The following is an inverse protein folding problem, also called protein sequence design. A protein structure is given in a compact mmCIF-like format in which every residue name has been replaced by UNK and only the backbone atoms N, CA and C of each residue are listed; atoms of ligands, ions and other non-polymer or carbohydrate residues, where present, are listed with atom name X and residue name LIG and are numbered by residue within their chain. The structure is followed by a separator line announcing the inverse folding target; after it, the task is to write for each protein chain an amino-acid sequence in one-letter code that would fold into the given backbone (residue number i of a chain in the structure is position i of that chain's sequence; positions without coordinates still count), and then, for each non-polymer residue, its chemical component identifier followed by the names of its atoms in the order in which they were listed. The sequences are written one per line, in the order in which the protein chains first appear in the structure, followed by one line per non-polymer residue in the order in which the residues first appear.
data_IF_501469855861
#
_entry.id   IF_501469855861
#
_cell.length_a   1.000
_cell.length_b   1.000
_cell.length_c   1.000
_cell.angle_alpha   90.00
_cell.angle_beta   90.00
_cell.angle_gamma   90.00
#
_symmetry.space_group_name_H-M   'P 1'
#
loop_
_entity.id
_entity.type
_entity.pdbx_description
1 polymer ?
#
# COMPACT_ATOMS: atom_id res chain seq x y z
N UNK A 1 -49.14 35.87 57.83
CA UNK A 1 -48.68 34.46 57.50
C UNK A 1 -48.02 34.95 56.20
N UNK A 2 -46.74 34.84 56.56
CA UNK A 2 -45.55 35.51 55.20
C UNK A 2 -45.73 34.25 54.31
N UNK A 3 -46.31 33.99 53.09
CA UNK A 3 -45.71 33.33 52.01
C UNK A 3 -44.06 33.65 51.06
N UNK A 4 -43.50 33.03 51.44
CA UNK A 4 -42.34 32.66 50.35
C UNK A 4 -42.40 32.18 49.17
N UNK A 5 -41.68 32.88 48.28
CA UNK A 5 -42.15 31.70 47.06
C UNK A 5 -41.03 31.19 46.88
N UNK A 6 -41.07 29.90 46.38
CA UNK A 6 -40.31 28.92 46.05
C UNK A 6 -39.26 29.11 44.51
N UNK A 7 -38.51 29.86 44.36
CA UNK A 7 -38.32 29.65 42.64
C UNK A 7 -37.43 28.51 42.56
N UNK A 8 -38.22 27.82 41.55
CA UNK A 8 -37.52 26.83 40.69
C UNK A 8 -36.69 27.07 40.16
N UNK A 9 -34.87 26.71 40.25
CA UNK A 9 -33.80 27.48 39.58
C UNK A 9 -33.79 25.99 38.53
N UNK A 10 -34.17 26.00 36.99
CA UNK A 10 -33.85 24.75 36.10
C UNK A 10 -32.76 25.17 36.14
N UNK A 11 -31.89 23.93 36.65
CA UNK A 11 -30.18 23.96 35.96
C UNK A 11 -30.58 23.09 34.25
N UNK A 12 -29.84 24.12 33.21
CA UNK A 12 -29.82 23.49 31.89
C UNK A 12 -28.17 22.73 32.13
N UNK A 13 -28.46 21.68 32.44
CA UNK A 13 -27.33 20.96 31.54
C UNK A 13 -26.83 21.11 30.42
N UNK A 14 -26.21 21.78 29.87
CA UNK A 14 -25.59 21.73 28.59
C UNK A 14 -24.38 20.66 28.47
N UNK A 15 -24.97 19.64 27.90
CA UNK A 15 -24.20 18.49 27.91
C UNK A 15 -23.20 19.30 26.38
N UNK A 16 -21.84 19.77 26.76
CA UNK A 16 -21.02 20.13 25.62
C UNK A 16 -20.60 18.43 25.01
N UNK A 17 -21.06 18.73 23.59
CA UNK A 17 -21.00 17.88 22.71
C UNK A 17 -19.29 18.04 22.58
N UNK A 18 -18.60 16.71 23.23
CA UNK A 18 -17.23 16.77 22.81
C UNK A 18 -16.61 16.30 21.26
N UNK A 19 -16.90 17.58 20.10
CA UNK A 19 -16.46 17.16 19.00
C UNK A 19 -14.97 15.92 19.04
N UNK A 20 -15.14 14.91 18.93
CA UNK A 20 -14.44 13.63 18.67
C UNK A 20 -13.22 14.14 17.86
N UNK A 21 -12.19 14.23 17.92
CA UNK A 21 -10.78 14.22 17.64
C UNK A 21 -10.76 13.44 16.35
N UNK A 22 -10.66 14.02 14.92
CA UNK A 22 -10.13 13.21 14.04
C UNK A 22 -9.01 12.18 13.85
N UNK A 23 -9.33 11.34 13.34
CA UNK A 23 -8.27 10.42 12.89
C UNK A 23 -7.41 10.88 11.70
N UNK A 24 -6.26 10.83 12.19
CA UNK A 24 -5.46 11.42 10.72
C UNK A 24 -4.61 10.36 10.54
N UNK A 25 -4.94 10.18 8.77
CA UNK A 25 -4.57 9.08 8.31
C UNK A 25 -3.50 9.83 7.07
N UNK A 26 -2.50 8.80 7.32
CA UNK A 26 -0.85 9.48 6.32
C UNK A 26 -1.07 8.52 5.31
N UNK A 27 -0.50 9.02 3.92
CA UNK A 27 -0.34 8.00 3.09
C UNK A 27 1.00 8.57 1.83
N UNK A 28 1.44 8.22 1.06
CA UNK A 28 2.22 8.34 -0.32
C UNK A 28 1.94 8.76 -1.14
N UNK A 29 2.14 9.07 -2.28
CA UNK A 29 1.65 9.02 -3.85
C UNK A 29 2.57 7.88 -4.41
N UNK A 30 1.87 6.85 -4.17
CA UNK A 30 1.94 5.48 -5.17
C UNK A 30 0.60 4.88 -5.61
N UNK A 31 0.58 5.53 -6.76
CA UNK A 31 -0.76 4.99 -8.26
C UNK A 31 -0.56 3.22 -8.30
N UNK A 32 -1.82 2.88 -8.55
CA UNK A 32 -2.77 3.12 -7.90
C UNK A 32 -3.62 3.41 -6.69
N UNK A 33 -2.86 2.53 -5.93
CA UNK A 33 -3.10 2.56 -4.55
C UNK A 33 -3.76 3.70 -3.84
N UNK A 34 -2.93 4.93 -3.83
CA UNK A 34 -3.03 6.36 -3.32
C UNK A 34 -2.15 7.24 -4.50
N UNK A 35 -2.88 8.52 -4.16
CA UNK A 35 -2.30 9.53 -4.80
C UNK A 35 -2.95 10.91 -4.79
N UNK A 36 -2.53 12.05 -5.23
CA UNK A 36 -3.73 13.12 -5.29
C UNK A 36 -3.81 13.72 -6.84
N UNK A 37 -5.58 13.62 -6.65
CA UNK A 37 -5.77 14.39 -8.16
C UNK A 37 -6.91 15.26 -7.87
N UNK A 38 -6.29 16.51 -8.48
CA UNK A 38 -7.30 17.68 -8.31
C UNK A 38 -6.87 18.28 -6.73
N UNK A 39 -6.04 17.66 -6.05
CA UNK A 39 -5.13 18.50 -4.93
C UNK A 39 -6.64 17.78 -3.65
N UNK A 40 -7.10 16.39 -4.33
CA UNK A 40 -7.55 15.20 -3.52
C UNK A 40 -7.36 13.93 -3.05
N UNK A 41 -6.77 13.54 -2.41
CA UNK A 41 -6.28 11.95 -2.09
C UNK A 41 -7.16 10.98 -2.79
N UNK A 42 -6.87 10.36 -3.57
CA UNK A 42 -7.57 9.31 -4.75
C UNK A 42 -6.82 7.81 -4.50
N UNK A 43 -7.80 7.13 -4.83
CA UNK A 43 -6.82 5.61 -5.35
C UNK A 43 -7.25 4.77 -4.45
N UNK A 44 -7.33 3.40 -5.30
CA UNK A 44 -7.96 2.07 -4.67
C UNK A 44 -7.98 1.80 -2.82
N UNK A 45 -6.88 2.10 -2.26
CA UNK A 45 -6.65 2.32 -0.57
C UNK A 45 -7.13 3.53 -0.02
N UNK A 46 -7.18 4.82 -0.79
CA UNK A 46 -7.68 5.56 -0.31
C UNK A 46 -9.15 5.79 -0.17
N UNK A 47 -10.01 4.68 -1.47
CA UNK A 47 -11.75 4.61 -1.15
C UNK A 47 -11.71 3.83 -0.18
N UNK A 48 -10.97 2.79 -0.46
CA UNK A 48 -11.49 1.91 0.70
C UNK A 48 -11.04 2.12 2.53
N UNK A 49 -9.99 2.82 2.86
CA UNK A 49 -10.09 3.52 4.01
C UNK A 49 -11.28 4.38 4.38
N UNK A 50 -11.21 5.31 3.45
CA UNK A 50 -12.28 6.78 3.48
C UNK A 50 -13.89 5.45 3.39
N UNK A 51 -14.12 4.44 3.27
CA UNK A 51 -15.26 3.68 3.62
C UNK A 51 -15.38 2.90 4.94
N UNK A 52 -14.11 2.75 5.16
CA UNK A 52 -13.87 2.25 6.57
C UNK A 52 -14.12 3.08 7.10
N UNK A 53 -13.37 4.35 7.50
CA UNK A 53 -13.72 5.00 8.19
C UNK A 53 -15.43 5.49 8.57
N UNK A 54 -15.65 5.50 7.49
CA UNK A 54 -17.29 5.96 6.94
C UNK A 54 -18.58 4.75 7.75
N UNK A 55 -18.19 3.70 7.70
CA UNK A 55 -18.83 2.45 7.76
C UNK A 55 -17.95 2.22 9.65
N UNK A 56 -17.19 2.81 10.12
CA UNK A 56 -17.02 2.99 11.80
C UNK A 56 -17.08 3.77 12.14
N UNK A 57 -17.84 5.05 11.63
CA UNK A 57 -18.58 6.21 12.17
C UNK A 57 -17.42 7.00 12.86
N UNK A 58 -16.59 6.93 11.96
CA UNK A 58 -14.99 8.21 12.21
C UNK A 58 -15.08 8.89 11.31
N UNK A 59 -14.31 10.18 12.27
CA UNK A 59 -13.97 11.50 11.61
C UNK A 59 -12.31 11.20 10.74
N UNK A 60 -12.38 11.04 9.97
CA UNK A 60 -11.02 10.91 9.19
C UNK A 60 -10.81 11.82 8.80
N UNK A 61 -9.06 12.23 8.35
CA UNK A 61 -8.79 12.98 7.88
C UNK A 61 -7.71 12.46 6.81
N UNK A 62 -7.40 12.21 5.34
CA UNK A 62 -5.82 12.30 4.78
C UNK A 62 -5.69 12.52 4.08
N UNK A 63 -4.09 12.91 5.09
CA UNK A 63 -3.31 13.39 4.07
C UNK A 63 -1.82 12.88 3.32
N UNK A 64 -1.89 13.22 1.62
CA UNK A 64 -0.65 12.43 0.98
C UNK A 64 0.88 13.34 1.45
N UNK A 65 1.62 12.50 1.76
CA UNK A 65 3.14 12.84 2.48
C UNK A 65 4.06 12.50 1.92
N UNK A 66 5.44 12.62 1.71
CA UNK A 66 6.31 11.82 1.23
C UNK A 66 6.77 10.69 2.09
N UNK A 67 6.55 9.45 1.99
CA UNK A 67 6.65 8.36 2.83
C UNK A 67 7.48 8.35 4.38
N UNK A 68 8.74 8.72 4.13
CA UNK A 68 9.29 8.87 5.67
C UNK A 68 9.00 9.77 6.27
N UNK A 69 8.09 10.68 6.04
CA UNK A 69 7.43 11.97 6.88
C UNK A 69 6.29 11.64 7.44
N UNK A 70 5.53 10.70 6.51
CA UNK A 70 3.97 9.80 6.63
C UNK A 70 4.22 9.18 7.44
N UNK A 71 5.16 8.42 7.86
CA UNK A 71 6.19 7.11 8.79
C UNK A 71 6.43 7.59 9.92
N UNK A 72 7.07 8.77 10.26
CA UNK A 72 7.50 9.52 11.11
C UNK A 72 6.49 10.27 11.87
N UNK A 73 5.37 10.76 11.28
CA UNK A 73 4.40 11.61 11.49
C UNK A 73 3.12 10.24 12.53
N UNK A 74 3.58 9.41 11.47
CA UNK A 74 2.31 8.24 11.91
C UNK A 74 3.00 7.55 13.72
N UNK A 75 4.32 7.34 13.89
CA UNK A 75 4.80 7.49 14.92
C UNK A 75 5.14 8.13 16.51
N UNK A 76 4.58 9.32 15.73
CA UNK A 76 4.70 10.74 16.94
C UNK A 76 3.34 11.13 17.48
N UNK A 77 2.42 10.43 16.51
CA UNK A 77 0.98 11.31 16.88
C UNK A 77 0.20 9.88 17.37
N UNK A 78 -0.24 9.94 18.44
CA UNK A 78 -1.43 8.83 19.10
C UNK A 78 -2.42 8.51 18.44
N UNK A 79 -3.43 9.63 17.60
CA UNK A 79 -4.44 9.14 16.86
C UNK A 79 -4.06 9.72 15.55
N UNK A 80 -3.42 8.37 15.11
CA UNK A 80 -2.97 9.06 13.84
C UNK A 80 -3.01 6.85 13.29
N UNK A 81 -2.58 7.13 11.67
CA UNK A 81 -2.01 6.00 11.24
C UNK A 81 -1.73 5.99 9.52
N UNK A 82 -1.33 5.40 9.18
CA UNK A 82 -0.31 5.09 7.70
C UNK A 82 -1.07 4.17 6.73
N UNK A 83 -1.13 4.31 5.83
CA UNK A 83 -1.92 3.26 5.18
C UNK A 83 -1.31 2.90 3.60
N UNK A 84 -1.43 1.95 3.20
CA UNK A 84 -0.66 1.31 1.89
C UNK A 84 0.70 0.89 2.44
N UNK A 85 0.31 0.17 3.64
CA UNK A 85 1.72 -0.18 4.25
C UNK A 85 1.95 -1.48 4.47
N UNK A 86 3.52 -2.19 3.83
CA UNK A 86 3.46 -3.25 3.79
C UNK A 86 3.72 -3.64 5.46
N UNK A 87 4.03 -5.11 6.01
CA UNK A 87 4.10 -5.66 7.31
C UNK A 87 4.79 -6.58 7.30
N UNK A 88 5.74 -6.02 8.12
CA UNK A 88 7.29 -6.53 8.07
C UNK A 88 7.11 -6.98 9.14
N UNK A 89 8.57 -8.07 10.06
CA UNK A 89 8.78 -8.51 11.27
C UNK A 89 9.05 -6.60 11.75
N UNK A 90 10.51 -6.25 11.09
CA UNK A 90 10.59 -4.83 11.36
C UNK A 90 9.63 -3.73 12.26
N UNK A 91 8.32 -3.63 11.32
CA UNK A 91 7.18 -2.80 11.37
C UNK A 91 6.25 -3.31 12.60
N UNK A 92 6.10 -5.06 12.89
CA UNK A 92 5.32 -6.03 13.74
C UNK A 92 4.81 -5.50 14.98
N UNK A 93 5.57 -5.06 16.13
CA UNK A 93 5.43 -4.19 17.11
C UNK A 93 5.70 -2.64 17.22
N UNK A 94 5.56 -2.09 15.96
CA UNK A 94 5.58 -0.46 15.85
C UNK A 94 3.85 -0.16 15.80
N UNK A 95 2.98 -0.90 15.90
CA UNK A 95 1.75 -0.26 15.16
C UNK A 95 0.59 -1.63 15.33
N UNK A 96 -0.86 -0.97 15.05
CA UNK A 96 -1.79 -1.61 15.18
C UNK A 96 -2.22 -1.92 13.67
N UNK A 97 -2.46 -3.16 13.81
CA UNK A 97 -2.92 -3.37 12.34
C UNK A 97 -4.03 -3.60 11.73
N UNK A 98 -4.62 -3.18 10.79
CA UNK A 98 -6.03 -3.32 10.12
C UNK A 98 -5.70 -3.61 8.26
N UNK A 99 -5.95 -4.84 8.28
CA UNK A 99 -5.81 -5.30 6.63
C UNK A 99 -5.71 -6.85 6.59
N UNK A 100 -5.30 -7.59 5.51
CA UNK A 100 -4.49 -6.49 3.92
C UNK A 100 -5.92 -5.84 3.62
N UNK A 101 -5.95 -4.82 2.67
CA UNK A 101 -6.70 -4.30 2.22
C UNK A 101 -7.11 -4.48 0.93
N UNK A 102 -5.87 -4.54 -0.16
CA UNK A 102 -5.53 -5.32 -1.42
C UNK A 102 -4.11 -5.34 -1.36
N UNK A 103 -3.96 -6.55 -2.51
CA UNK A 103 -2.82 -7.14 -2.59
C UNK A 103 -2.52 -7.31 -3.83
N UNK A 104 -1.26 -7.42 -4.04
CA UNK A 104 -1.14 -8.09 -6.06
C UNK A 104 -0.06 -8.86 -5.54
N UNK A 105 0.06 -9.50 -7.40
CA UNK A 105 1.30 -10.59 -7.25
C UNK A 105 2.52 -10.05 -7.22
N UNK A 106 3.68 -10.02 -6.88
CA UNK A 106 5.34 -9.26 -6.64
C UNK A 106 5.58 -10.65 -7.58
N UNK A 107 6.31 -9.71 -8.77
CA UNK A 107 7.32 -10.48 -9.67
C UNK A 107 8.54 -9.78 -10.16
N UNK A 108 9.33 -10.61 -10.42
CA UNK A 108 10.79 -10.57 -11.32
C UNK A 108 10.37 -10.30 -12.68
N UNK A 109 11.13 -8.89 -13.45
CA UNK A 109 10.66 -8.85 -14.65
C UNK A 109 12.18 -8.29 -15.03
N UNK A 110 12.38 -9.11 -16.62
CA UNK A 110 14.19 -8.05 -17.28
C UNK A 110 13.22 -7.66 -18.54
N UNK A 111 14.39 -7.19 -19.19
CA UNK A 111 13.45 -6.36 -20.49
C UNK A 111 13.34 -7.65 -21.20
N UNK A 112 12.85 -7.43 -22.30
CA UNK A 112 12.07 -8.24 -23.30
C UNK A 112 13.51 -9.04 -24.40
N UNK A 113 14.46 -8.17 -24.29
CA UNK A 113 15.59 -8.27 -25.62
C UNK A 113 16.72 -9.34 -24.64
N UNK A 114 16.69 -9.02 -23.24
CA UNK A 114 17.73 -9.96 -22.49
C UNK A 114 17.38 -11.62 -22.38
N UNK A 115 17.41 -12.41 -23.51
CA UNK A 115 16.84 -13.50 -23.38
C UNK A 115 17.67 -14.24 -22.58
N UNK A 116 19.00 -13.88 -22.27
CA UNK A 116 20.03 -14.62 -21.69
C UNK A 116 19.69 -14.52 -19.96
N UNK A 117 18.77 -14.02 -19.72
CA UNK A 117 18.14 -14.41 -18.19
C UNK A 117 16.82 -15.46 -18.26
N UNK A 118 16.81 -16.43 -17.38
CA UNK A 118 16.33 -17.82 -17.21
C UNK A 118 16.31 -17.93 -15.78
N UNK A 119 15.30 -18.03 -14.83
CA UNK A 119 15.27 -17.68 -13.59
C UNK A 119 13.61 -18.41 -13.85
N UNK A 120 14.29 -19.92 -13.07
CA UNK A 120 13.47 -21.47 -12.70
C UNK A 120 13.30 -21.21 -11.21
N UNK A 121 13.95 -20.77 -10.16
CA UNK A 121 14.06 -20.63 -8.91
C UNK A 121 14.52 -19.20 -8.54
N UNK A 122 14.59 -18.96 -7.09
CA UNK A 122 14.69 -17.79 -6.27
C UNK A 122 15.89 -17.95 -5.68
N UNK A 123 16.97 -19.38 -5.69
CA UNK A 123 18.24 -19.70 -5.76
C UNK A 123 19.15 -19.10 -6.80
N UNK A 124 18.22 -18.82 -8.11
CA UNK A 124 19.44 -18.12 -9.31
C UNK A 124 19.32 -16.35 -8.92
N UNK A 125 18.96 -16.08 -8.63
CA UNK A 125 18.84 -14.85 -8.19
C UNK A 125 20.18 -14.50 -7.75
N UNK A 126 20.98 -14.96 -7.11
CA UNK A 126 22.24 -14.78 -6.68
C UNK A 126 23.39 -14.12 -8.36
N UNK A 127 23.22 -14.73 -9.61
CA UNK A 127 23.50 -14.60 -10.71
C UNK A 127 23.03 -13.27 -11.65
N UNK A 128 21.87 -12.35 -10.63
CA UNK A 128 21.77 -11.06 -11.27
C UNK A 128 21.88 -10.11 -10.55
N UNK A 129 21.22 -8.89 -11.31
CA UNK A 129 21.31 -7.64 -10.50
C UNK A 129 19.95 -7.09 -10.22
N UNK A 130 19.76 -6.70 -9.13
CA UNK A 130 17.96 -6.40 -9.13
C UNK A 130 18.12 -4.53 -8.81
N UNK A 131 17.52 -3.76 -9.24
CA UNK A 131 16.95 -2.82 -9.01
C UNK A 131 15.89 -2.10 -7.86
N UNK A 132 15.83 -1.81 -6.54
CA UNK A 132 15.04 -1.57 -5.86
C UNK A 132 14.97 -0.03 -4.81
N UNK A 133 13.77 0.78 -4.76
CA UNK A 133 13.80 1.99 -4.08
C UNK A 133 14.52 1.44 -2.37
N UNK A 134 15.34 2.64 -1.93
CA UNK A 134 15.60 3.16 -0.62
C UNK A 134 14.25 2.63 0.44
N UNK A 135 14.65 1.83 1.15
CA UNK A 135 13.65 2.01 2.43
C UNK A 135 12.18 1.20 1.45
N UNK A 136 12.22 0.75 0.25
CA UNK A 136 11.15 -0.38 -0.09
C UNK A 136 10.96 -1.66 0.24
N UNK A 137 9.90 -2.29 0.68
CA UNK A 137 9.53 -3.55 1.26
C UNK A 137 10.54 -4.84 0.58
N UNK A 138 10.59 -4.67 -1.00
CA UNK A 138 11.49 -5.29 -1.44
C UNK A 138 13.06 -5.31 -0.96
N UNK A 139 13.77 -4.06 -0.29
CA UNK A 139 14.96 -4.19 0.01
C UNK A 139 14.94 -5.16 1.08
N UNK A 140 14.11 -5.07 1.90
CA UNK A 140 13.56 -6.48 3.45
C UNK A 140 13.56 -7.59 2.39
N UNK A 141 13.09 -7.37 1.36
CA UNK A 141 12.43 -8.98 0.74
C UNK A 141 13.82 -9.67 0.41
N UNK A 142 14.55 -9.18 -0.11
CA UNK A 142 15.50 -8.97 -0.78
C UNK A 142 16.58 -9.62 0.28
N UNK A 143 16.72 -8.63 1.12
CA UNK A 143 17.90 -9.38 2.29
C UNK A 143 17.39 -10.47 2.93
N UNK A 144 15.85 -10.74 3.07
CA UNK A 144 15.46 -12.12 3.59
C UNK A 144 15.94 -12.96 2.88
N UNK A 145 15.88 -12.93 1.77
CA UNK A 145 16.44 -14.03 0.76
C UNK A 145 17.88 -14.34 0.55
N UNK A 146 18.84 -13.74 1.70
CA UNK A 146 20.24 -13.54 1.89
C UNK A 146 20.78 -13.26 0.61
N UNK A 147 20.05 -12.33 -0.10
CA UNK A 147 21.18 -11.11 -0.81
C UNK A 147 21.01 -9.92 -0.34
N UNK A 148 22.58 -10.02 -1.25
CA UNK A 148 23.73 -8.79 -0.26
C UNK A 148 23.96 -7.32 -0.81
N UNK A 149 23.79 -6.59 -0.42
CA UNK A 149 23.20 -5.10 -1.04
C UNK A 149 24.23 -4.69 -1.63
N UNK A 150 24.74 -3.85 -2.73
CA UNK A 150 25.84 -3.64 -3.57
C UNK A 150 26.56 -4.28 -4.12
N UNK A 151 26.03 -6.15 -4.35
CA UNK A 151 26.63 -7.17 -5.33
C UNK A 151 25.17 -7.59 -6.20
N UNK A 152 24.04 -8.20 -5.02
CA UNK A 152 22.96 -9.05 -6.10
C UNK A 152 21.80 -7.73 -5.85
N UNK A 153 21.72 -6.61 -5.13
CA UNK A 153 20.98 -5.71 -5.21
C UNK A 153 21.28 -4.28 -5.01
N UNK A 154 20.79 -3.12 -6.00
CA UNK A 154 20.93 -1.48 -5.88
C UNK A 154 20.05 -1.21 -5.59
N UNK A 155 20.14 -0.02 -4.22
CA UNK A 155 19.28 0.80 -3.33
C UNK A 155 19.27 2.37 -4.93
N UNK A 156 18.13 2.47 -5.09
CA UNK A 156 17.89 4.24 -5.30
C UNK A 156 17.32 4.58 -4.23
N UNK A 157 17.81 6.39 -4.48
CA UNK A 157 17.10 7.40 -3.59
C UNK A 157 16.27 8.36 -4.44
N UNK A 158 16.49 8.32 -5.56
CA UNK A 158 15.53 9.34 -6.75
C UNK A 158 14.72 8.67 -7.00
N UNK A 159 13.63 9.47 -7.17
CA UNK A 159 12.11 8.89 -8.03
C UNK A 159 12.23 8.16 -9.17
N UNK A 160 11.85 6.91 -9.00
CA UNK A 160 11.70 6.06 -10.42
C UNK A 160 13.27 5.77 -10.65
N UNK A 161 14.06 6.01 -10.00
CA UNK A 161 15.88 5.95 -10.55
C UNK A 161 16.04 4.63 -10.68
N UNK A 162 15.42 3.57 -9.99
CA UNK A 162 15.84 2.34 -10.41
C UNK A 162 15.26 2.02 -11.43
N UNK A 163 13.60 2.18 -12.10
CA UNK A 163 13.63 1.79 -13.09
C UNK A 163 13.84 2.70 -14.51
N UNK A 164 14.62 3.61 -14.52
CA UNK A 164 14.58 4.40 -15.47
C UNK A 164 16.61 3.85 -15.38
N UNK A 165 17.44 3.01 -14.48
CA UNK A 165 18.56 2.31 -14.76
C UNK A 165 18.22 1.00 -15.22
N UNK A 166 17.13 0.38 -14.88
CA UNK A 166 16.93 -0.91 -15.61
C UNK A 166 16.24 -0.85 -16.99
N UNK A 167 15.57 0.63 -17.23
CA UNK A 167 15.57 0.42 -18.68
C UNK A 167 16.83 0.88 -19.67
N UNK A 168 17.88 1.35 -18.61
CA UNK A 168 18.80 1.47 -18.96
C UNK A 168 20.45 0.19 -19.26
N UNK A 169 19.64 -0.69 -18.94
CA UNK A 169 20.15 -2.07 -18.25
C UNK A 169 21.13 -2.36 -17.67
N UNK A 170 21.09 -1.44 -16.26
CA UNK A 170 22.70 -1.09 -15.32
C UNK A 170 22.12 -1.91 -14.37
N UNK A 171 20.84 -2.70 -14.27
CA UNK A 171 20.94 -3.82 -13.19
C UNK A 171 19.84 -4.51 -14.09
N UNK A 172 20.32 -6.12 -13.98
CA UNK A 172 19.49 -7.53 -14.90
C UNK A 172 17.51 -7.33 -15.09
N UNK A 173 17.25 -7.30 -13.50
CA UNK A 173 15.71 -7.50 -13.28
C UNK A 173 14.99 -5.80 -12.35
N UNK A 174 14.17 -5.84 -12.59
CA UNK A 174 13.15 -5.06 -12.01
C UNK A 174 12.48 -5.88 -11.41
N UNK A 175 11.70 -5.48 -10.02
CA UNK A 175 11.28 -6.18 -8.91
C UNK A 175 9.65 -5.35 -9.05
N UNK A 176 8.64 -5.86 -9.46
CA UNK A 176 7.21 -5.05 -9.13
C UNK A 176 6.10 -6.02 -9.30
N UNK A 177 5.28 -5.16 -8.35
CA UNK A 177 3.75 -5.36 -8.19
C UNK A 177 2.96 -5.88 -9.98
N UNK A 178 1.96 -6.77 -10.16
CA UNK A 178 0.64 -6.93 -11.12
C UNK A 178 0.00 -5.27 -10.95
N UNK A 179 -0.29 -4.79 -9.80
CA UNK A 179 -1.46 -3.45 -9.31
C UNK A 179 -0.70 -2.46 -9.71
N UNK A 180 0.62 -2.42 -9.53
CA UNK A 180 1.60 -1.07 -10.54
C UNK A 180 2.49 -0.92 -11.29
N UNK A 181 2.73 -2.34 -11.78
CA UNK A 181 3.84 -2.25 -13.11
C UNK A 181 3.41 -1.09 -14.17
N UNK A 182 2.27 -1.53 -14.50
CA UNK A 182 1.99 -0.80 -15.58
C UNK A 182 2.09 0.71 -15.60
N UNK A 183 1.68 1.47 -14.54
CA UNK A 183 1.78 2.46 -13.59
C UNK A 183 3.06 3.17 -13.75
N UNK A 184 4.06 2.50 -13.32
CA UNK A 184 5.51 2.32 -13.23
C UNK A 184 6.55 2.57 -14.27
N UNK A 185 5.83 1.57 -15.71
CA UNK A 185 6.72 1.46 -17.21
C UNK A 185 6.27 2.87 -17.46
N UNK A 186 4.98 3.22 -17.20
CA UNK A 186 4.63 4.22 -18.23
C UNK A 186 5.61 5.93 -17.48
N UNK A 187 5.92 5.83 -16.43
CA UNK A 187 6.57 6.66 -16.22
C UNK A 187 8.10 6.64 -16.13
N UNK A 188 8.64 6.18 -16.74
CA UNK A 188 9.74 6.00 -17.87
C UNK A 188 9.76 5.28 -19.49
N UNK A 189 8.32 5.68 -20.01
CA UNK A 189 8.26 5.09 -21.02
C UNK A 189 8.87 3.92 -21.87
N UNK A 190 8.49 3.06 -21.12
CA UNK A 190 8.99 1.58 -21.24
C UNK A 190 7.27 0.93 -21.26
N UNK A 191 6.93 0.47 -22.60
CA UNK A 191 6.07 -0.31 -22.78
C UNK A 191 5.62 -1.94 -22.49
N UNK A 192 4.29 -2.43 -21.75
CA UNK A 192 4.74 -3.56 -21.03
C UNK A 192 5.15 -4.85 -22.07
N UNK A 193 4.77 -4.82 -23.15
CA UNK A 193 5.98 -5.69 -24.00
C UNK A 193 7.34 -5.89 -23.79
N UNK A 194 8.21 -4.50 -23.78
CA UNK A 194 9.39 -4.65 -23.82
C UNK A 194 10.06 -5.14 -22.10
N UNK A 195 8.79 -5.97 -21.28
CA UNK A 195 9.41 -6.45 -20.46
C UNK A 195 8.99 -7.78 -20.35
N UNK A 196 9.54 -9.00 -19.25
CA UNK A 196 9.03 -10.52 -19.31
C UNK A 196 9.23 -10.32 -18.18
N UNK A 197 7.80 -11.29 -17.75
CA UNK A 197 8.13 -11.70 -15.73
C UNK A 197 8.64 -12.95 -16.35
N UNK A 198 9.58 -13.31 -15.07
CA UNK A 198 10.50 -14.29 -14.89
C UNK A 198 10.46 -14.66 -13.73
N UNK A 199 10.09 -14.64 -12.69
CA UNK A 199 9.77 -15.24 -11.21
C UNK A 199 8.40 -14.78 -10.78
N UNK A 200 7.73 -15.26 -10.23
CA UNK A 200 6.57 -14.38 -8.99
C UNK A 200 7.87 -14.96 -7.60
N UNK A 201 7.42 -13.60 -6.65
CA UNK A 201 8.05 -13.60 -5.46
C UNK A 201 6.95 -13.85 -4.76
N UNK A 202 6.89 -14.62 -3.92
CA UNK A 202 6.27 -15.27 -2.52
C UNK A 202 6.73 -14.87 -1.34
N UNK A 203 6.54 -13.94 -0.29
CA UNK A 203 7.76 -13.25 1.03
C UNK A 203 5.98 -13.07 1.61
N UNK A 204 6.18 -13.51 3.02
CA UNK A 204 5.33 -12.93 3.47
C UNK A 204 4.54 -11.26 3.89
N UNK A 205 6.45 -10.84 3.73
CA UNK A 205 5.95 -8.70 3.76
C UNK A 205 5.53 -8.66 2.39
N UNK A 206 4.95 -9.49 1.26
CA UNK A 206 4.15 -8.64 -0.01
C UNK A 206 2.74 -9.77 0.35
N UNK A 207 2.49 -9.77 1.95
CA UNK A 207 0.99 -10.63 1.72
C UNK A 207 -0.08 -9.26 1.34
N UNK A 208 0.27 -8.27 1.32
CA UNK A 208 -0.56 -6.73 0.89
C UNK A 208 -0.48 -5.58 2.14
N UNK A 209 -1.14 -4.63 1.32
CA UNK A 209 -1.28 -3.55 2.04
C UNK A 209 -2.07 -3.05 2.70
N UNK A 210 -1.58 -2.65 4.35
CA UNK A 210 -2.20 -2.69 4.99
C UNK A 210 -2.38 -1.12 5.71
N UNK A 211 -3.38 -1.01 7.12
CA UNK A 211 -3.74 0.52 7.76
C UNK A 211 -3.01 0.19 8.82
N UNK A 212 -2.23 0.60 9.10
CA UNK A 212 -1.24 0.65 10.48
C UNK A 212 -1.48 1.71 11.28
N UNK A 213 -2.00 1.65 12.38
CA UNK A 213 -2.14 2.73 13.15
C UNK A 213 -1.15 3.07 14.14
N UNK A 214 -0.77 3.79 15.01
CA UNK A 214 -0.35 4.39 16.27
C UNK A 214 -0.18 3.28 17.18
N UNK A 215 0.94 2.80 17.61
CA UNK A 215 0.40 1.20 18.73
C UNK A 215 -0.49 2.03 20.36
N UNK A 216 -0.17 3.36 20.25
CA UNK A 216 -1.23 3.84 21.63
C UNK A 216 -2.95 4.46 20.41
N UNK A 217 -2.97 4.17 19.75
CA UNK A 217 -4.49 4.12 19.32
C UNK A 217 -5.44 3.12 20.01
N UNK A 218 -6.86 3.73 19.99
CA UNK A 218 -7.50 3.26 21.08
C UNK A 218 -7.72 1.64 19.96
N UNK A 219 -7.85 0.01 21.26
CA UNK A 219 -8.26 -1.00 20.56
C UNK A 219 -9.57 -0.83 20.10
N UNK A 220 -10.58 -0.14 20.25
CA UNK A 220 -11.70 -0.12 20.18
C UNK A 220 -12.31 0.79 18.29
N UNK A 221 -11.11 1.52 18.36
CA UNK A 221 -11.14 2.27 16.78
C UNK A 221 -10.58 1.02 15.87
N UNK A 222 -9.20 0.70 16.16
CA UNK A 222 -8.52 -0.47 15.49
C UNK A 222 -10.01 -2.04 15.19
N UNK A 223 -10.72 -2.20 15.84
CA UNK A 223 -11.50 -3.23 15.60
C UNK A 223 -12.83 -2.30 15.20
N UNK A 224 -13.02 -1.51 15.09
CA UNK A 224 -14.11 -1.18 14.17
C UNK A 224 -13.93 -0.94 12.96
N UNK A 225 -12.37 -0.23 12.36
CA UNK A 225 -11.90 -0.73 11.27
C UNK A 225 -11.95 -2.07 10.87
N UNK A 226 -11.44 -2.65 11.50
CA UNK A 226 -11.05 -4.55 11.07
C UNK A 226 -12.56 -4.82 10.42
N UNK A 227 -13.46 -4.76 11.62
CA UNK A 227 -14.82 -5.35 11.22
C UNK A 227 -16.07 -4.53 9.77
N UNK A 228 -15.24 -3.07 9.73
CA UNK A 228 -16.02 -2.83 8.28
C UNK A 228 -15.09 -2.93 7.50
N UNK A 229 -13.71 -3.54 7.48
CA UNK A 229 -13.21 -4.13 6.37
C UNK A 229 -14.04 -5.37 5.74
N UNK A 230 -13.74 -6.36 6.95
CA UNK A 230 -14.21 -7.48 6.89
C UNK A 230 -15.70 -7.91 6.02
N UNK A 231 -16.57 -6.81 6.46
CA UNK A 231 -18.01 -6.48 6.10
C UNK A 231 -17.62 -5.91 4.73
N UNK A 232 -16.81 -5.13 4.46
CA UNK A 232 -16.43 -4.99 2.80
C UNK A 232 -16.21 -6.40 1.92
N UNK A 233 -15.28 -6.53 2.39
CA UNK A 233 -14.68 -8.49 2.02
C UNK A 233 -16.07 -9.00 1.24
N UNK A 234 -16.82 -9.11 2.33
CA UNK A 234 -17.73 -10.00 2.53
C UNK A 234 -19.05 -9.87 1.44
N UNK A 235 -19.16 -8.33 1.28
CA UNK A 235 -20.02 -7.98 0.88
C UNK A 235 -19.71 -7.89 -1.22
N UNK A 236 -18.35 -7.67 -1.16
CA UNK A 236 -17.91 -7.83 -2.42
C UNK A 236 -17.76 -6.48 -2.52
N UNK A 237 -17.73 -5.54 -1.84
CA UNK A 237 -17.53 -3.81 -1.97
C UNK A 237 -15.88 -3.16 -2.34
N UNK A 238 -15.04 -4.24 -2.75
CA UNK A 238 -13.53 -3.71 -2.16
C UNK A 238 -13.41 -4.19 -3.86
N UNK A 239 -13.87 -4.89 -5.27
CA UNK A 239 -13.68 -5.30 -6.30
C UNK A 239 -14.20 -4.11 -6.92
N UNK A 240 -15.14 -3.15 -7.26
CA UNK A 240 -15.84 -2.31 -7.51
C UNK A 240 -14.53 -1.24 -7.57
N UNK A 241 -14.16 -0.59 -6.42
CA UNK A 241 -13.26 0.18 -6.30
C UNK A 241 -11.52 -0.38 -6.92
N UNK A 242 -11.69 -1.53 -6.97
CA UNK A 242 -10.32 -1.80 -7.79
C UNK A 242 -10.73 -1.74 -8.86
N UNK A 243 -11.71 -1.78 -9.74
CA UNK A 243 -11.71 -1.76 -11.45
C UNK A 243 -11.64 -1.02 -11.84
N UNK A 244 -12.01 0.21 -10.94
CA UNK A 244 -11.98 1.87 -10.99
C UNK A 244 -11.31 2.08 -11.41
N UNK A 245 -9.55 2.02 -10.73
CA UNK A 245 -8.41 2.04 -11.10
C UNK A 245 -7.26 1.39 -12.17
N UNK A 246 -8.02 -0.24 -11.68
CA UNK A 246 -7.01 -0.83 -12.66
C UNK A 246 -8.09 -2.01 -13.34
N UNK A 247 -8.55 -1.78 -14.51
CA UNK A 247 -9.04 -2.29 -15.65
C UNK A 247 -8.95 -3.75 -15.76
N UNK A 248 -9.26 -4.24 -16.22
CA UNK A 248 -9.33 -5.86 -16.34
C UNK A 248 -8.56 -5.89 -17.92
N UNK A 249 -7.88 -5.20 -18.69
CA UNK A 249 -7.91 -5.57 -20.13
C UNK A 249 -6.64 -4.09 -20.27
N UNK A 250 -5.57 -4.29 -19.59
CA UNK A 250 -4.28 -3.60 -19.61
C UNK A 250 -3.34 -3.96 -20.60
N UNK A 251 -3.27 -5.23 -20.62
CA UNK A 251 -2.08 -5.52 -21.69
C UNK A 251 -2.93 -6.99 -22.78
N UNK A 252 -3.68 -6.28 -23.83
CA UNK A 252 -4.39 -7.02 -24.31
C UNK A 252 -3.39 -8.01 -25.45
N UNK A 253 -2.01 -7.74 -25.97
CA UNK A 253 -0.50 -8.55 -26.54
C UNK A 253 0.05 -9.33 -25.85
N UNK A 254 0.25 -9.51 -24.63
CA UNK A 254 1.12 -10.32 -24.25
C UNK A 254 0.32 -11.76 -24.28
N UNK A 255 1.11 -12.81 -24.94
CA UNK A 255 0.76 -13.52 -24.74
C UNK A 255 0.74 -14.75 -23.31
N UNK A 256 -0.50 -15.53 -23.04
CA UNK A 256 -0.32 -15.40 -21.78
C UNK A 256 -0.27 -17.02 -21.24
N UNK A 257 0.95 -16.66 -20.38
CA UNK A 257 1.00 -18.26 -19.56
C UNK A 257 0.90 -17.99 -18.05
N UNK A 258 0.60 -19.02 -17.55
CA UNK A 258 0.08 -18.66 -15.95
C UNK A 258 1.01 -18.02 -15.40
N UNK A 259 2.07 -18.20 -15.35
CA UNK A 259 3.14 -17.14 -14.86
C UNK A 259 2.79 -15.43 -15.24
N UNK A 260 2.59 -15.60 -16.39
CA UNK A 260 2.88 -14.08 -17.17
C UNK A 260 1.24 -13.38 -16.82
N UNK A 261 -0.08 -14.21 -16.82
CA UNK A 261 -1.00 -14.11 -16.29
C UNK A 261 -0.92 -13.50 -14.96
N UNK A 262 -0.76 -13.62 -14.21
CA UNK A 262 -0.42 -13.50 -11.91
C UNK A 262 0.39 -12.12 -12.19
N UNK A 263 1.50 -12.32 -13.05
CA UNK A 263 2.46 -11.04 -13.35
C UNK A 263 1.92 -9.90 -13.47
N UNK A 264 0.89 -10.19 -14.49
CA UNK A 264 0.26 -8.61 -15.62
C UNK A 264 -1.15 -8.77 -15.54
N UNK A 265 -1.71 -9.57 -14.78
CA UNK A 265 -3.14 -9.83 -14.69
C UNK A 265 -3.86 -9.91 -13.51
N UNK A 266 -3.02 -10.28 -12.64
CA UNK A 266 -3.25 -10.79 -11.37
C UNK A 266 -4.31 -10.30 -10.52
N UNK A 267 -5.53 -10.53 -10.49
CA UNK A 267 -6.43 -10.67 -9.51
C UNK A 267 -5.92 -10.00 -8.11
N UNK A 268 -6.30 -8.65 -7.61
CA UNK A 268 -6.13 -8.31 -6.49
C UNK A 268 -7.05 -9.18 -5.56
N UNK A 269 -5.99 -9.44 -4.57
CA UNK A 269 -6.78 -10.12 -3.32
C UNK A 269 -7.09 -9.31 -2.39
N UNK A 270 -8.42 -9.39 -2.11
CA UNK A 270 -8.50 -8.86 -0.92
C UNK A 270 -9.17 -9.78 0.39
#
# INVERSE_FOLDING_TARGET
MKNWPVTLSLFFTWAALAESKPLTLYTESFPPYNFEEHNQPTGINTEIVETLCKHAKLKCVIQVLPWRRAMSKTLEQPYSGIFSTSRTTQREAQFQWVGPLVSGQSCLYRLSERTDIELTSSRLLTNYTIGVSRGDVYQAVLTDLQLVEGHHFLTYSGKFEELNMFKRGKHDLLIGSSMTLATQLQKVALNPDQVIPVLELNHPALGGNYLALNKSAPASVVSALQRALDTMKENGQIAPIVEKFVPANKYPHVQTSPTVDRCFYGTAVY
#
